data_IF_354875070905
#
_entry.id   IF_354875070905
#
_cell.length_a   1.000
_cell.length_b   1.000
_cell.length_c   1.000
_cell.angle_alpha   90.00
_cell.angle_beta   90.00
_cell.angle_gamma   90.00
#
_symmetry.space_group_name_H-M   'P 1'
#
loop_
_entity.id
_entity.type
_entity.pdbx_description
1 polymer ?
#
# COMPACT_ATOMS: atom_id res chain seq x y z
N UNK A 1 -8.12 5.97 -4.19
CA UNK A 1 -7.90 4.59 -4.23
C UNK A 1 -6.40 4.10 -4.31
N UNK A 2 -5.98 3.55 -3.92
CA UNK A 2 -4.89 2.70 -3.52
C UNK A 2 -4.45 1.75 -4.99
N UNK A 3 -4.59 0.15 -4.61
CA UNK A 3 -4.56 -0.68 -5.48
C UNK A 3 -6.04 -0.49 -6.12
N UNK A 4 -5.41 -0.43 -7.52
CA UNK A 4 -6.26 -0.99 -8.63
C UNK A 4 -5.40 -1.06 -9.74
N UNK A 5 -5.76 -1.41 -10.94
CA UNK A 5 -5.45 -1.64 -12.16
C UNK A 5 -4.94 -0.38 -12.91
N UNK A 6 -3.94 -0.44 -13.98
CA UNK A 6 -3.88 1.23 -14.45
C UNK A 6 -5.01 0.88 -15.20
N UNK A 7 -5.86 2.01 -16.18
CA UNK A 7 -7.09 2.22 -17.09
C UNK A 7 -6.11 2.30 -18.38
N UNK A 8 -4.61 2.42 -18.49
CA UNK A 8 -4.09 2.85 -19.58
C UNK A 8 -2.57 2.37 -19.61
N UNK A 9 -1.96 1.60 -21.13
CA UNK A 9 -0.59 1.21 -20.51
C UNK A 9 0.28 1.77 -20.11
N UNK A 10 0.62 3.19 -20.51
CA UNK A 10 1.11 4.08 -20.50
C UNK A 10 1.87 4.41 -19.11
N UNK A 11 0.58 4.51 -17.87
CA UNK A 11 0.86 5.09 -16.69
C UNK A 11 1.11 4.17 -15.92
N UNK A 12 2.26 2.68 -16.62
CA UNK A 12 2.62 2.10 -15.32
C UNK A 12 3.67 2.88 -14.44
N UNK A 13 4.47 3.28 -14.86
CA UNK A 13 5.47 4.24 -14.15
C UNK A 13 4.60 5.07 -12.54
N UNK A 14 3.91 5.92 -13.37
CA UNK A 14 2.89 6.67 -12.41
C UNK A 14 2.34 5.41 -10.93
N UNK A 15 1.95 4.84 -11.96
CA UNK A 15 1.20 3.31 -11.01
C UNK A 15 2.34 3.07 -9.74
N UNK A 16 3.18 2.36 -10.36
CA UNK A 16 4.49 1.54 -10.26
C UNK A 16 4.95 2.77 -8.74
N UNK A 17 4.69 3.91 -8.78
CA UNK A 17 5.77 5.19 -7.80
C UNK A 17 4.52 5.34 -6.53
N UNK A 18 3.20 5.42 -7.64
CA UNK A 18 2.16 5.49 -6.49
C UNK A 18 2.40 4.51 -5.48
N UNK A 19 2.37 3.10 -5.71
CA UNK A 19 2.08 1.78 -4.48
C UNK A 19 3.89 2.06 -4.07
N UNK A 20 4.67 2.83 -4.43
CA UNK A 20 5.86 2.81 -3.50
C UNK A 20 5.63 3.84 -2.49
N UNK A 21 4.79 4.83 -2.72
CA UNK A 21 4.42 5.53 -2.03
C UNK A 21 3.85 5.38 -0.68
N UNK A 22 2.69 4.55 -1.35
CA UNK A 22 1.90 3.73 -0.14
C UNK A 22 2.57 2.99 0.85
N UNK A 23 3.69 2.02 -0.15
CA UNK A 23 4.40 1.75 1.36
C UNK A 23 5.32 2.48 2.39
N UNK A 24 5.17 3.47 1.79
CA UNK A 24 5.86 4.60 2.32
C UNK A 24 5.56 5.89 3.14
N UNK A 25 3.26 5.17 3.74
CA UNK A 25 2.86 5.81 4.35
C UNK A 25 2.15 7.14 3.62
N UNK A 26 2.42 7.41 2.42
CA UNK A 26 2.16 8.47 1.46
C UNK A 26 1.03 8.39 0.47
N UNK A 27 0.11 8.29 0.03
CA UNK A 27 -1.10 8.39 -0.42
C UNK A 27 -1.73 9.55 -1.62
N UNK A 28 -0.60 9.39 -2.72
CA UNK A 28 -0.92 10.12 -3.62
C UNK A 28 -1.89 9.68 -5.00
N UNK A 29 -2.15 10.76 -5.72
CA UNK A 29 -3.26 10.33 -6.76
C UNK A 29 -2.32 10.03 -8.28
N UNK A 30 -2.36 8.94 -8.70
CA UNK A 30 -1.70 8.31 -10.05
C UNK A 30 -2.00 9.82 -10.95
N UNK A 31 -2.76 10.37 -11.29
CA UNK A 31 -2.94 11.79 -12.09
C UNK A 31 -2.24 12.61 -11.67
N UNK A 32 -1.79 13.30 -10.39
CA UNK A 32 -0.92 13.84 -10.25
C UNK A 32 1.03 13.42 -10.46
N UNK A 33 0.85 12.57 -9.82
CA UNK A 33 2.51 11.82 -10.59
C UNK A 33 2.24 11.99 -11.92
N UNK A 34 1.56 11.35 -12.74
CA UNK A 34 2.09 11.51 -13.57
C UNK A 34 2.01 12.89 -14.47
N UNK A 35 1.29 14.11 -14.38
CA UNK A 35 1.29 15.20 -14.11
C UNK A 35 2.92 15.53 -14.31
N UNK A 36 3.53 14.98 -12.98
CA UNK A 36 5.05 15.41 -12.11
C UNK A 36 5.31 14.86 -13.32
N UNK A 37 5.47 13.55 -13.77
CA UNK A 37 6.66 12.80 -14.35
C UNK A 37 6.83 12.99 -15.79
N UNK A 38 5.83 14.00 -16.40
CA UNK A 38 5.42 14.16 -17.86
C UNK A 38 4.87 13.22 -18.13
N UNK A 39 4.37 12.53 -18.05
CA UNK A 39 3.70 10.84 -18.86
C UNK A 39 2.79 11.52 -20.02
N UNK A 40 3.52 10.71 -21.31
CA UNK A 40 2.01 10.97 -22.15
C UNK A 40 1.85 9.84 -22.83
N UNK A 41 0.43 9.74 -23.11
CA UNK A 41 -0.05 8.76 -23.89
C UNK A 41 0.61 8.25 -25.45
N UNK A 42 1.94 8.57 -26.23
CA UNK A 42 2.50 7.94 -26.96
C UNK A 42 4.09 7.86 -26.63
N UNK A 43 4.56 8.27 -25.32
CA UNK A 43 6.05 7.84 -24.35
C UNK A 43 5.65 7.32 -23.31
N UNK A 44 5.09 7.14 -22.45
CA UNK A 44 4.57 6.59 -21.41
C UNK A 44 5.62 7.27 -20.65
N UNK A 45 6.21 6.42 -19.91
CA UNK A 45 7.67 7.60 -18.40
C UNK A 45 8.07 6.83 -18.41
N UNK A 46 9.46 7.80 -18.82
CA UNK A 46 11.08 7.71 -18.19
C UNK A 46 11.62 7.79 -16.95
N UNK A 47 12.55 6.96 -16.51
CA UNK A 47 13.34 7.39 -15.39
C UNK A 47 13.52 8.27 -15.05
N UNK A 48 13.39 9.67 -16.02
CA UNK A 48 13.94 11.12 -15.47
C UNK A 48 12.60 11.63 -14.77
N UNK A 49 11.67 11.84 -15.87
CA UNK A 49 10.18 11.71 -15.49
C UNK A 49 9.93 11.27 -13.97
N UNK A 50 9.93 10.11 -13.86
CA UNK A 50 10.04 9.18 -12.60
C UNK A 50 10.46 9.74 -11.24
N UNK A 51 11.82 10.10 -11.84
CA UNK A 51 12.70 10.71 -10.48
C UNK A 51 12.65 12.21 -10.25
N UNK A 52 11.76 12.68 -10.88
CA UNK A 52 11.28 13.77 -11.22
C UNK A 52 10.32 14.02 -10.17
N UNK A 53 9.11 13.35 -10.60
CA UNK A 53 8.10 13.20 -9.59
C UNK A 53 8.25 12.90 -8.26
N UNK A 54 8.99 11.52 -8.27
CA UNK A 54 9.76 11.02 -6.99
C UNK A 54 9.98 12.40 -5.84
N UNK A 55 11.10 13.09 -6.51
CA UNK A 55 12.00 14.20 -5.55
C UNK A 55 10.50 15.23 -5.36
N UNK A 56 9.66 15.11 -5.94
CA UNK A 56 8.67 16.30 -5.93
C UNK A 56 7.90 15.80 -4.47
N UNK A 57 7.56 14.14 -4.49
CA UNK A 57 7.36 13.57 -3.12
C UNK A 57 8.23 13.69 -2.52
N UNK A 58 9.16 14.01 -2.32
CA UNK A 58 11.00 14.27 -1.37
C UNK A 58 10.94 12.92 -1.12
N UNK A 59 10.87 12.08 -2.43
CA UNK A 59 11.58 10.62 -2.17
C UNK A 59 13.30 11.28 -3.36
N UNK A 60 14.06 10.29 -2.90
CA UNK A 60 14.76 10.07 -3.78
C UNK A 60 15.03 8.44 -5.02
N UNK A 61 15.43 8.79 -5.83
CA UNK A 61 15.18 7.59 -6.91
C UNK A 61 16.39 6.92 -7.04
N UNK A 62 17.17 6.00 -6.09
CA UNK A 62 18.62 5.65 -6.45
C UNK A 62 18.76 4.16 -7.31
N UNK A 63 18.81 4.32 -8.83
CA UNK A 63 19.48 3.68 -9.88
C UNK A 63 20.48 2.69 -8.91
N UNK A 64 19.98 1.53 -9.29
CA UNK A 64 21.24 0.22 -9.25
C UNK A 64 21.00 -0.45 -10.55
N UNK A 65 21.92 -0.84 -11.16
CA UNK A 65 21.86 -1.67 -12.42
C UNK A 65 22.79 -3.12 -11.83
N UNK A 66 22.41 -4.28 -12.53
CA UNK A 66 23.05 -5.76 -12.22
C UNK A 66 23.65 -6.48 -13.73
N UNK A 67 24.61 -7.26 -14.25
CA UNK A 67 24.61 -7.93 -15.39
C UNK A 67 23.93 -9.48 -15.04
N UNK A 68 24.38 -9.61 -13.86
CA UNK A 68 24.42 -11.13 -13.09
C UNK A 68 23.05 -11.14 -12.01
N UNK A 69 22.30 -12.55 -12.93
CA UNK A 69 20.25 -12.10 -11.94
C UNK A 69 20.91 -12.26 -10.36
N UNK A 70 21.31 -13.00 -9.81
CA UNK A 70 22.13 -13.24 -8.71
C UNK A 70 22.44 -12.50 -7.81
N UNK A 71 23.80 -11.25 -8.49
CA UNK A 71 23.94 -10.35 -7.84
C UNK A 71 22.87 -8.85 -7.94
N UNK A 72 21.92 -9.17 -8.64
CA UNK A 72 20.57 -8.09 -8.91
C UNK A 72 19.33 -8.59 -7.88
N UNK A 73 19.13 -9.71 -7.60
CA UNK A 73 18.50 -10.39 -6.60
C UNK A 73 18.94 -9.59 -4.90
N UNK A 74 20.29 -9.88 -4.95
CA UNK A 74 21.73 -9.27 -3.93
C UNK A 74 20.81 -8.34 -3.59
N UNK A 75 21.70 -7.17 -4.36
CA UNK A 75 20.72 -5.77 -5.00
C UNK A 75 19.89 -5.14 -4.28
N UNK A 76 18.63 -6.12 -4.62
CA UNK A 76 17.17 -5.69 -4.24
C UNK A 76 17.21 -5.80 -3.19
N UNK A 77 17.29 -7.00 -2.61
CA UNK A 77 16.97 -7.75 -1.33
C UNK A 77 17.76 -6.47 0.07
N UNK A 78 18.96 -6.12 -0.33
CA UNK A 78 19.41 -5.41 0.39
C UNK A 78 19.04 -3.65 0.54
N UNK A 79 18.20 -3.26 -0.42
CA UNK A 79 17.40 -2.01 -0.27
C UNK A 79 15.81 -2.53 0.28
N UNK A 80 15.44 -3.92 -0.01
CA UNK A 80 13.96 -3.68 0.76
C UNK A 80 13.95 -4.18 2.60
N UNK A 81 15.46 -4.36 2.39
CA UNK A 81 16.11 -5.20 4.17
C UNK A 81 16.21 -3.65 4.45
N UNK A 82 16.32 -2.37 3.97
CA UNK A 82 16.77 -1.04 4.40
C UNK A 82 15.00 -0.19 4.46
N UNK A 83 13.70 -1.01 4.39
CA UNK A 83 12.62 -0.67 3.81
C UNK A 83 12.31 0.34 3.14
N UNK A 84 12.98 0.19 1.92
CA UNK A 84 12.74 1.24 0.48
C UNK A 84 12.40 0.11 -0.65
N UNK A 85 10.80 0.49 -0.72
CA UNK A 85 10.21 -0.55 -2.31
C UNK A 85 10.97 0.25 -3.30
N UNK A 86 11.31 -0.76 -3.93
CA UNK A 86 12.14 -0.84 -5.48
C UNK A 86 10.88 -1.06 -6.57
N UNK A 87 11.31 0.43 -7.41
CA UNK A 87 10.83 0.15 -8.68
C UNK A 87 11.64 -0.88 -9.83
N UNK A 88 11.04 -1.23 -10.48
CA UNK A 88 11.80 -2.13 -11.64
C UNK A 88 11.19 -1.95 -12.90
N UNK A 89 12.46 -1.54 -13.85
CA UNK A 89 11.81 -1.87 -15.26
C UNK A 89 12.13 -3.37 -15.77
N UNK A 90 11.08 -3.61 -15.96
CA UNK A 90 10.10 -4.95 -16.65
C UNK A 90 9.85 -5.65 -17.91
N UNK A 91 10.13 -6.74 -18.64
CA UNK A 91 9.56 -6.86 -19.61
C UNK A 91 10.21 -6.19 -20.74
N UNK A 92 11.60 -6.14 -20.87
CA UNK A 92 12.32 -5.53 -21.69
C UNK A 92 12.49 -3.90 -22.22
N UNK A 93 12.27 -3.37 -20.51
CA UNK A 93 12.02 -2.14 -20.25
C UNK A 93 10.85 -1.02 -21.13
N UNK A 94 9.59 -1.84 -21.10
CA UNK A 94 8.21 -2.09 -21.57
C UNK A 94 7.52 -1.61 -20.71
N UNK A 95 7.77 -1.98 -19.24
CA UNK A 95 6.84 -2.26 -18.03
C UNK A 95 7.29 -1.84 -16.68
N UNK A 96 6.78 -1.55 -15.86
CA UNK A 96 7.38 -0.88 -14.37
C UNK A 96 6.71 -1.90 -13.13
N UNK A 97 6.92 -2.05 -12.26
CA UNK A 97 6.77 -2.80 -11.62
C UNK A 97 7.41 -2.25 -9.99
N UNK A 98 6.78 -2.78 -8.94
CA UNK A 98 7.29 -2.25 -7.39
C UNK A 98 7.34 -3.76 -7.03
N UNK A 99 8.56 -3.71 -5.82
CA UNK A 99 8.87 -4.44 -4.79
C UNK A 99 9.17 -3.93 -3.78
N UNK A 100 7.95 -4.51 -3.07
CA UNK A 100 7.49 -4.03 -1.91
C UNK A 100 8.09 -4.73 -0.29
N UNK A 101 8.13 -5.62 -0.66
CA UNK A 101 8.92 -6.76 0.31
C UNK A 101 9.45 -8.20 0.00
N UNK A 102 10.18 -9.13 0.85
CA UNK A 102 10.95 -9.97 0.37
C UNK A 102 11.10 -11.30 1.55
N UNK A 103 10.14 -12.14 1.46
CA UNK A 103 9.95 -13.13 3.12
C UNK A 103 10.13 -14.40 2.43
N UNK A 104 10.50 -15.30 3.00
CA UNK A 104 10.34 -17.02 2.72
C UNK A 104 10.78 -17.22 1.72
N UNK A 105 12.14 -16.68 0.63
CA UNK A 105 12.54 -16.38 -0.60
C UNK A 105 11.08 -16.40 -1.45
N UNK A 106 10.27 -15.06 -1.24
CA UNK A 106 9.14 -14.92 -2.32
C UNK A 106 9.17 -13.27 -2.24
N UNK A 107 9.36 -12.80 -3.65
CA UNK A 107 8.82 -11.08 -3.45
C UNK A 107 7.50 -11.10 -3.32
N UNK A 108 6.76 -9.98 -2.67
CA UNK A 108 6.13 -9.41 -2.96
C UNK A 108 5.68 -7.91 -3.44
N UNK A 109 4.97 -8.22 -4.93
CA UNK A 109 5.02 -7.11 -5.94
C UNK A 109 3.64 -6.29 -6.71
N UNK A 110 3.66 -5.53 -6.61
CA UNK A 110 2.50 -4.56 -7.23
C UNK A 110 2.55 -4.21 -8.62
N UNK A 111 1.33 -4.80 -9.47
CA UNK A 111 1.48 -4.90 -10.87
C UNK A 111 0.58 -4.21 -11.16
N UNK A 112 0.64 -3.11 -12.03
CA UNK A 112 -0.39 -2.32 -12.27
C UNK A 112 -1.27 -3.20 -13.61
N UNK A 113 -0.45 -3.67 -14.38
CA UNK A 113 -0.83 -4.53 -15.16
C UNK A 113 -2.10 -5.35 -15.18
N UNK A 114 -2.09 -6.30 -13.72
CA UNK A 114 -2.75 -7.10 -13.64
C UNK A 114 -3.96 -6.75 -12.66
N UNK A 115 -5.04 -7.54 -13.44
CA UNK A 115 -6.28 -6.89 -12.78
C UNK A 115 -6.01 -7.31 -11.15
N UNK A 116 -5.32 -8.17 -10.44
CA UNK A 116 -5.25 -8.37 -8.95
C UNK A 116 -3.60 -7.84 -8.90
N UNK A 117 -3.55 -6.49 -8.61
CA UNK A 117 -2.35 -5.61 -8.48
C UNK A 117 -1.20 -6.28 -7.62
N UNK A 118 -1.82 -6.66 -7.09
CA UNK A 118 -0.50 -7.43 -5.71
C UNK A 118 -0.53 -8.74 -5.99
N UNK A 119 0.74 -9.39 -5.88
CA UNK A 119 1.14 -10.41 -6.42
C UNK A 119 2.44 -11.30 -5.72
N UNK A 120 2.98 -12.01 -5.87
CA UNK A 120 4.10 -13.17 -4.91
C UNK A 120 4.93 -13.42 -6.03
N UNK A 121 6.12 -13.54 -5.96
CA UNK A 121 6.70 -14.09 -6.91
C UNK A 121 8.17 -14.48 -6.13
N UNK A 122 8.39 -16.07 -7.28
CA UNK A 122 10.21 -16.44 -6.59
C UNK A 122 11.05 -15.90 -7.08
N UNK A 123 12.29 -15.70 -7.19
CA UNK A 123 13.06 -15.17 -7.48
C UNK A 123 13.60 -15.40 -9.16
N UNK A 124 12.72 -16.20 -9.45
CA UNK A 124 13.17 -16.57 -10.57
C UNK A 124 11.61 -16.47 -11.69
N UNK A 125 10.86 -16.59 -11.21
CA UNK A 125 9.95 -15.53 -12.00
C UNK A 125 10.08 -14.03 -12.34
N UNK A 126 10.84 -13.51 -11.02
CA UNK A 126 11.03 -12.11 -11.09
C UNK A 126 12.03 -11.85 -12.30
N UNK A 127 12.84 -12.74 -11.86
CA UNK A 127 14.58 -12.26 -12.85
C UNK A 127 14.11 -12.64 -14.39
N UNK A 128 12.95 -13.57 -14.70
CA UNK A 128 12.96 -13.94 -15.73
C UNK A 128 11.83 -12.31 -16.38
N UNK A 129 11.22 -11.59 -15.69
CA UNK A 129 10.73 -10.54 -16.33
C UNK A 129 11.02 -9.16 -16.29
N UNK A 130 12.18 -9.38 -15.34
CA UNK A 130 13.17 -8.11 -14.58
C UNK A 130 14.49 -7.99 -16.32
N UNK A 131 14.70 -8.92 -16.27
CA UNK A 131 15.90 -9.47 -17.89
C UNK A 131 15.54 -7.88 -18.67
N UNK A 132 16.36 -7.09 -19.08
CA UNK A 132 16.86 -6.83 -20.57
C UNK A 132 17.78 -7.19 -21.06
N UNK A 133 17.71 -7.44 -22.47
CA UNK A 133 18.72 -7.61 -23.52
C UNK A 133 18.89 -6.27 -24.25
N UNK A 134 20.00 -6.00 -24.64
CA UNK A 134 20.29 -5.31 -25.61
C UNK A 134 21.05 -5.67 -26.60
N UNK A 135 20.08 -5.84 -27.77
CA UNK A 135 20.84 -6.66 -29.20
C UNK A 135 21.88 -5.51 -29.80
N UNK A 136 21.84 -4.70 -29.47
CA UNK A 136 23.31 -3.82 -30.21
C UNK A 136 24.33 -3.94 -29.59
N UNK A 137 24.59 -3.82 -28.03
CA UNK A 137 25.16 -4.14 -27.25
C UNK A 137 25.90 -5.65 -26.91
N UNK A 138 24.84 -6.74 -27.16
CA UNK A 138 24.84 -7.94 -27.02
C UNK A 138 25.18 -8.14 -25.05
N UNK A 139 24.21 -7.69 -24.24
CA UNK A 139 24.28 -7.27 -23.01
C UNK A 139 22.80 -7.23 -22.75
N UNK A 140 23.32 -8.10 -21.13
CA UNK A 140 22.10 -8.45 -20.46
C UNK A 140 21.90 -7.07 -19.11
N UNK A 141 21.07 -6.62 -18.50
CA UNK A 141 21.21 -5.97 -17.26
C UNK A 141 19.65 -6.17 -16.38
N UNK A 142 20.10 -5.35 -15.38
CA UNK A 142 18.55 -5.81 -14.59
C UNK A 142 18.31 -4.32 -13.97
N UNK A 143 17.55 -3.65 -14.45
CA UNK A 143 17.66 -2.35 -13.69
C UNK A 143 16.54 -1.69 -12.96
N UNK A 144 17.08 -1.22 -11.73
CA UNK A 144 16.06 -1.28 -10.47
C UNK A 144 16.52 0.10 -9.99
N UNK A 145 15.50 0.52 -8.99
CA UNK A 145 15.36 2.07 -8.26
C UNK A 145 14.53 2.17 -6.97
N UNK A 146 15.46 2.59 -5.70
CA UNK A 146 15.29 2.31 -4.76
C UNK A 146 14.21 3.86 -4.42
N UNK A 147 13.42 3.60 -3.79
CA UNK A 147 12.66 5.10 -3.38
C UNK A 147 12.64 5.07 -1.65
N UNK A 148 13.73 6.26 -1.66
CA UNK A 148 14.39 6.49 -0.76
C UNK A 148 13.45 7.87 -0.15
N UNK A 149 13.29 7.93 0.66
CA UNK A 149 12.23 9.02 1.59
C UNK A 149 13.34 10.34 2.25
N UNK A 150 13.38 11.53 2.07
CA UNK A 150 14.45 12.59 2.27
C UNK A 150 13.66 12.81 3.26
N UNK A 151 12.30 12.49 3.93
CA UNK A 151 11.34 13.11 4.96
C UNK A 151 11.59 12.05 6.16
N UNK A 152 11.70 12.47 7.61
CA UNK A 152 11.35 11.59 8.18
C UNK A 152 9.82 10.66 8.36
N UNK A 153 10.24 9.72 8.03
CA UNK A 153 8.65 8.66 7.51
C UNK A 153 7.95 8.45 9.09
N UNK A 154 6.92 8.26 9.22
CA UNK A 154 6.26 8.61 10.74
C UNK A 154 5.73 7.28 10.58
N UNK A 155 5.27 6.84 9.67
CA UNK A 155 4.60 5.31 9.13
C UNK A 155 4.82 4.83 8.16
N UNK A 156 5.48 3.64 8.18
CA UNK A 156 5.76 2.69 7.11
C UNK A 156 5.11 1.29 6.93
N UNK A 157 4.61 0.93 5.85
CA UNK A 157 3.67 -0.58 5.91
C UNK A 157 4.84 -1.71 6.16
N UNK A 158 4.28 -2.65 6.87
CA UNK A 158 5.05 -4.13 7.07
C UNK A 158 4.33 -4.87 6.46
N UNK A 159 4.37 -5.02 5.35
CA UNK A 159 3.19 -5.73 4.16
C UNK A 159 4.21 -6.84 4.15
N UNK A 160 3.41 -7.83 5.16
CA UNK A 160 3.82 -9.41 5.31
C UNK A 160 3.39 -10.59 3.99
N UNK A 161 3.65 -11.54 3.96
CA UNK A 161 3.33 -12.43 2.97
C UNK A 161 1.97 -13.14 3.46
N UNK A 162 1.53 -13.06 4.78
CA UNK A 162 0.48 -13.05 5.60
C UNK A 162 -0.46 -12.14 4.37
N UNK A 163 -0.35 -10.82 4.73
CA UNK A 163 -0.95 -9.79 4.44
C UNK A 163 -1.24 -9.48 3.28
N UNK A 164 -0.22 -10.06 2.38
CA UNK A 164 -0.58 -9.76 0.75
C UNK A 164 -1.14 -10.81 -0.08
N UNK A 165 -0.93 -12.08 0.83
CA UNK A 165 -2.74 -13.47 0.47
C UNK A 165 -3.30 -13.08 1.38
N UNK A 166 -4.26 -12.49 2.02
CA UNK A 166 -5.02 -11.83 2.60
C UNK A 166 -5.45 -10.92 1.66
N UNK A 167 -5.11 -9.84 0.92
CA UNK A 167 -5.50 -8.85 0.08
C UNK A 167 -5.80 -9.23 -0.92
N UNK A 168 -4.84 -10.39 -1.20
CA UNK A 168 -4.81 -10.92 -2.69
C UNK A 168 -6.23 -11.66 -3.19
N UNK A 169 -6.63 -12.16 -1.93
CA UNK A 169 -8.36 -13.11 -1.64
C UNK A 169 -9.19 -12.44 -2.49
N UNK A 170 -10.58 -12.74 -3.06
CA UNK A 170 -10.85 -11.81 -4.17
C UNK A 170 -12.26 -11.41 -2.69
N UNK A 171 -12.46 -11.91 -1.99
CA UNK A 171 -13.31 -11.53 -0.56
C UNK A 171 -12.52 -10.36 0.00
N UNK A 172 -11.66 -9.74 -0.11
CA UNK A 172 -10.76 -8.20 0.11
C UNK A 172 -10.58 -7.25 -0.88
N UNK A 173 -10.90 -7.81 -2.07
CA UNK A 173 -10.93 -7.22 -3.07
C UNK A 173 -10.94 -5.71 -2.87
N UNK A 174 -12.12 -5.12 -2.47
CA UNK A 174 -12.74 -3.81 -1.93
C UNK A 174 -11.68 -3.12 -0.28
N UNK A 175 -10.87 -3.71 0.20
CA UNK A 175 -9.86 -3.29 1.06
C UNK A 175 -8.64 -2.87 0.05
N UNK A 176 -8.32 -3.46 -1.03
CA UNK A 176 -7.36 -3.45 -1.62
C UNK A 176 -7.57 -1.86 -2.56
N UNK A 177 -8.61 -1.19 -2.68
CA UNK A 177 -9.43 -0.57 -3.61
C UNK A 177 -9.63 0.70 -2.67
N UNK A 178 -10.26 0.55 -1.38
CA UNK A 178 -10.31 1.51 -0.61
C UNK A 178 -9.47 1.73 0.97
N UNK A 179 -8.00 1.23 0.05
CA UNK A 179 -6.97 1.28 1.01
C UNK A 179 -6.32 2.99 1.87
N UNK A 180 -6.24 3.80 1.18
CA UNK A 180 -6.24 4.80 1.26
C UNK A 180 -7.43 5.31 2.48
N UNK A 181 -8.58 5.33 2.28
CA UNK A 181 -10.01 5.72 2.71
C UNK A 181 -10.01 5.16 4.19
N UNK A 182 -9.57 3.67 4.49
CA UNK A 182 -9.09 2.61 5.73
C UNK A 182 -8.24 3.69 6.22
N UNK A 183 -6.54 3.90 6.00
CA UNK A 183 -5.78 4.46 6.41
C UNK A 183 -6.25 5.75 6.60
N UNK A 184 -6.38 6.74 6.45
CA UNK A 184 -6.97 7.79 6.36
C UNK A 184 -7.82 8.36 7.67
N UNK A 185 -8.94 7.01 7.46
CA UNK A 185 -9.71 7.36 8.86
C UNK A 185 -9.06 6.76 10.07
N UNK A 186 -8.48 5.63 10.39
CA UNK A 186 -8.06 5.19 10.84
C UNK A 186 -6.47 6.35 11.41
N UNK A 187 -5.40 7.43 10.91
CA UNK A 187 -4.48 8.18 11.15
C UNK A 187 -5.11 9.45 12.14
N UNK A 188 -6.83 9.49 11.77
CA UNK A 188 -7.30 10.20 12.81
C UNK A 188 -7.73 9.40 14.31
N UNK A 189 -7.57 8.55 14.44
CA UNK A 189 -7.82 7.66 15.67
C UNK A 189 -6.62 7.21 16.62
N UNK A 190 -5.65 6.56 15.83
CA UNK A 190 -4.26 5.76 15.91
C UNK A 190 -3.09 6.84 15.26
N UNK A 191 -2.36 6.47 16.36
CA UNK A 191 -1.05 7.13 16.16
C UNK A 191 0.15 5.91 15.64
N UNK A 192 1.09 6.62 15.33
CA UNK A 192 2.05 5.60 14.66
C UNK A 192 3.16 5.19 15.98
N UNK A 193 3.11 3.93 15.78
CA UNK A 193 3.83 3.44 17.40
C UNK A 193 5.81 4.22 17.10
N UNK A 194 5.96 4.67 17.95
CA UNK A 194 7.48 5.65 18.42
C UNK A 194 7.95 4.78 19.68
N UNK A 195 9.40 4.49 19.98
CA UNK A 195 10.18 3.76 20.69
C UNK A 195 9.92 4.18 22.44
N UNK A 196 10.09 5.39 22.43
CA UNK A 196 9.27 5.97 23.71
C UNK A 196 7.80 6.31 24.13
N UNK A 197 6.82 6.03 23.14
CA UNK A 197 5.25 6.13 23.20
C UNK A 197 5.50 4.99 24.57
N UNK A 198 4.68 5.09 26.14
CA UNK A 198 4.22 4.28 27.18
C UNK A 198 2.90 4.33 26.99
N UNK A 199 2.10 3.46 27.82
CA UNK A 199 1.07 3.24 27.62
C UNK A 199 -0.14 2.71 26.04
N UNK A 200 0.71 2.06 25.52
CA UNK A 200 -0.03 1.90 24.13
C UNK A 200 -1.52 0.99 24.36
N UNK A 201 -1.92 0.67 23.25
CA UNK A 201 -2.95 -0.32 23.12
C UNK A 201 -3.44 -0.54 21.79
N UNK A 202 -2.74 -2.14 21.57
CA UNK A 202 -2.72 -2.14 20.36
C UNK A 202 -4.29 -2.23 19.33
N UNK A 203 -4.76 -1.95 18.22
CA UNK A 203 -5.54 -2.03 17.82
C UNK A 203 -6.92 -3.47 17.87
N UNK A 204 -5.79 -4.49 17.53
CA UNK A 204 -6.45 -5.67 17.87
C UNK A 204 -6.90 -5.81 19.38
N UNK A 205 -5.77 -5.39 20.23
CA UNK A 205 -6.86 -5.52 22.26
C UNK A 205 -7.46 -4.51 22.34
N UNK A 206 -7.67 -3.61 21.31
CA UNK A 206 -9.14 -2.36 21.79
C UNK A 206 -10.26 -2.89 20.90
N UNK A 207 -10.46 -4.07 19.30
CA UNK A 207 -11.33 -4.71 18.98
C UNK A 207 -11.53 -5.32 20.33
N UNK A 208 -10.84 -6.48 20.91
CA UNK A 208 -11.37 -7.18 21.64
C UNK A 208 -12.03 -7.16 22.69
N UNK A 209 -11.88 -5.75 22.96
CA UNK A 209 -12.68 -5.16 23.90
C UNK A 209 -13.87 -4.64 23.74
N UNK A 210 -14.04 -4.18 22.75
CA UNK A 210 -14.99 -3.10 22.10
C UNK A 210 -15.55 -3.77 20.84
N UNK A 211 -15.34 -4.29 20.23
CA UNK A 211 -15.51 -4.86 18.95
C UNK A 211 -17.60 -5.40 19.07
N UNK A 212 -17.60 -6.41 19.71
CA UNK A 212 -19.51 -6.89 20.13
C UNK A 212 -20.23 -5.28 20.72
N UNK A 213 -19.38 -4.48 21.33
CA UNK A 213 -20.39 -3.26 21.50
C UNK A 213 -20.39 -2.25 20.41
N UNK A 214 -19.63 -1.77 19.72
CA UNK A 214 -19.49 -1.12 18.18
C UNK A 214 -20.77 -1.74 17.92
N UNK A 215 -20.40 -3.12 17.47
CA UNK A 215 -21.43 -3.75 16.06
C UNK A 215 -22.84 -3.36 16.74
N UNK A 216 -23.12 -3.87 18.17
CA UNK A 216 -24.72 -3.85 18.71
C UNK A 216 -25.51 -2.48 18.60
N UNK A 217 -24.34 -1.77 19.02
CA UNK A 217 -25.05 -0.03 19.20
C UNK A 217 -24.89 0.15 17.87
N UNK A 218 -24.67 0.16 16.72
CA UNK A 218 -25.01 0.49 15.46
C UNK A 218 -25.51 -0.32 15.00
N UNK A 219 -26.05 -1.40 15.09
CA UNK A 219 -26.64 -2.27 13.94
C UNK A 219 -28.09 -2.30 14.83
N UNK A 220 -28.06 -1.69 16.32
CA UNK A 220 -29.53 -1.78 16.83
C UNK A 220 -29.78 -0.08 16.51
N UNK A 221 -28.95 0.97 16.62
CA UNK A 221 -29.60 2.51 16.39
C UNK A 221 -29.74 2.74 14.87
N UNK A 222 -29.19 1.75 13.73
CA UNK A 222 -29.56 2.00 12.35
C UNK A 222 -30.52 1.09 11.85
N UNK A 223 -30.34 -0.50 12.80
CA UNK A 223 -31.47 -1.12 12.06
C UNK A 223 -31.32 -1.84 11.13
N UNK A 224 -30.49 -1.53 10.03
CA UNK A 224 -30.48 -2.01 8.49
C UNK A 224 -28.95 -2.94 8.56
N UNK A 225 -27.96 -2.53 9.33
CA UNK A 225 -26.72 -3.01 8.76
C UNK A 225 -26.30 -4.48 9.29
N UNK A 226 -25.51 -5.24 8.81
CA UNK A 226 -25.83 -6.73 9.34
C UNK A 226 -24.42 -6.65 10.26
N UNK A 227 -24.68 -7.50 11.37
CA UNK A 227 -23.07 -8.01 12.19
C UNK A 227 -22.34 -8.25 11.30
N UNK A 228 -22.38 -9.11 10.62
CA UNK A 228 -21.17 -9.72 10.10
C UNK A 228 -20.73 -8.59 9.11
N UNK A 229 -21.30 -7.47 8.29
CA UNK A 229 -20.91 -6.16 7.38
C UNK A 229 -20.16 -5.36 8.46
N UNK A 230 -20.87 -4.93 9.09
CA UNK A 230 -19.69 -4.32 10.91
C UNK A 230 -18.83 -4.97 11.18
N UNK A 231 -18.82 -6.30 11.28
CA UNK A 231 -17.29 -6.90 11.95
C UNK A 231 -16.86 -6.96 10.35
N UNK A 232 -17.10 -7.04 9.36
CA UNK A 232 -15.96 -7.53 8.17
C UNK A 232 -15.40 -5.85 8.14
N UNK A 233 -15.61 -4.53 8.25
CA UNK A 233 -15.17 -2.79 8.61
C UNK A 233 -14.15 -3.29 9.31
N UNK A 234 -14.50 -3.60 10.60
CA UNK A 234 -13.66 -3.30 11.69
C UNK A 234 -12.31 -4.71 11.71
N UNK A 235 -13.01 -5.40 11.14
CA UNK A 235 -11.61 -6.28 10.45
C UNK A 235 -11.15 -5.72 9.57
N UNK A 236 -11.07 -4.93 8.98
CA UNK A 236 -10.41 -4.16 7.78
C UNK A 236 -9.61 -3.04 8.26
N UNK A 237 -9.95 -2.49 9.33
CA UNK A 237 -9.72 -1.38 10.17
C UNK A 237 -8.14 -2.23 10.70
N UNK A 238 -8.94 -3.19 11.52
CA UNK A 238 -7.82 -3.76 12.35
C UNK A 238 -6.32 -4.57 10.93
N UNK A 239 -7.05 -4.82 9.91
CA UNK A 239 -5.69 -5.35 9.18
C UNK A 239 -4.91 -4.01 8.37
N UNK A 240 -5.08 -2.76 8.66
CA UNK A 240 -4.67 -1.63 8.19
C UNK A 240 -3.82 -0.98 9.71
N UNK A 241 -4.31 -1.08 10.45
CA UNK A 241 -3.75 -0.58 11.84
C UNK A 241 -2.54 -1.79 12.36
N UNK A 242 -2.28 -2.93 11.77
CA UNK A 242 -1.61 -3.98 11.51
C UNK A 242 -0.08 -3.93 10.75
N UNK A 243 -0.87 -3.46 9.54
CA UNK A 243 0.19 -3.29 8.50
C UNK A 243 0.52 -1.94 8.81
N UNK A 244 0.11 -0.94 9.03
CA UNK A 244 1.23 -0.06 9.44
C UNK A 244 1.67 0.83 10.67
N UNK A 245 1.46 -0.60 11.76
CA UNK A 245 1.89 -0.12 13.23
C UNK A 245 1.37 1.01 13.84
N UNK A 246 -0.25 1.14 13.48
CA UNK A 246 -1.01 1.93 14.28
C UNK A 246 -1.45 1.62 15.71
N UNK A 247 -1.32 2.09 16.34
CA UNK A 247 -1.86 1.72 18.30
C UNK A 247 -2.51 3.14 18.54
N UNK A 248 -3.72 2.82 19.31
CA UNK A 248 -4.34 3.76 20.25
C UNK A 248 -3.77 4.32 21.76
N UNK A 249 -3.12 5.42 21.79
CA UNK A 249 -2.99 5.82 23.05
C UNK A 249 -4.16 5.52 24.59
N UNK A 250 -3.47 5.03 25.60
CA UNK A 250 -4.46 4.50 26.10
C UNK A 250 -5.72 5.65 27.07
N UNK A 251 -4.98 6.86 27.11
CA UNK A 251 -5.63 7.92 27.93
C UNK A 251 -6.93 8.90 26.38
N UNK A 252 -6.84 8.31 25.01
CA UNK A 252 -7.71 8.10 24.08
C UNK A 252 -8.46 7.46 23.96
N UNK A 253 -8.47 6.37 24.92
CA UNK A 253 -9.23 5.03 24.35
C UNK A 253 -10.40 5.40 24.13
N UNK A 254 -11.13 6.04 24.73
CA UNK A 254 -12.73 7.11 25.26
C UNK A 254 -12.93 7.86 23.64
N UNK A 255 -12.32 8.43 23.17
CA UNK A 255 -12.53 9.36 22.02
C UNK A 255 -12.23 8.12 21.04
N UNK A 256 -10.94 7.02 21.05
CA UNK A 256 -11.03 6.09 19.50
C UNK A 256 -12.41 5.20 19.38
N UNK A 257 -13.46 4.85 20.72
CA UNK A 257 -14.78 4.44 20.79
C UNK A 257 -15.39 5.31 19.87
N UNK A 258 -15.24 6.55 20.58
CA UNK A 258 -16.55 7.25 19.93
C UNK A 258 -16.37 7.20 18.12
N UNK A 259 -15.04 8.11 17.84
CA UNK A 259 -14.93 8.43 16.95
C UNK A 259 -15.18 6.63 15.67
N UNK A 260 -14.65 5.92 16.29
CA UNK A 260 -14.69 4.62 15.14
C UNK A 260 -16.71 4.04 15.44
N UNK A 261 -17.53 4.51 16.40
CA UNK A 261 -19.04 4.16 16.53
C UNK A 261 -19.38 5.22 15.31
N UNK A 262 -18.74 6.61 15.44
CA UNK A 262 -19.52 7.46 14.52
C UNK A 262 -19.15 7.12 12.75
N UNK A 263 -17.86 6.65 12.58
CA UNK A 263 -17.51 6.12 11.42
C UNK A 263 -18.41 5.32 11.19
N UNK A 264 -18.80 4.25 11.58
CA UNK A 264 -19.34 2.70 11.46
C UNK A 264 -20.66 3.61 11.16
N UNK A 265 -21.16 4.26 12.23
CA UNK A 265 -23.19 4.98 11.67
C UNK A 265 -22.73 6.10 10.69
N UNK A 266 -21.77 6.67 10.26
CA UNK A 266 -21.84 7.33 9.18
C UNK A 266 -21.57 6.22 7.69
N UNK A 267 -21.02 5.17 7.79
CA UNK A 267 -20.94 3.77 7.15
C UNK A 267 -22.68 3.52 6.84
N UNK A 268 -23.26 3.17 7.77
CA UNK A 268 -24.64 2.46 7.64
C UNK A 268 -25.54 3.35 6.88
N UNK A 269 -25.33 4.89 7.49
CA UNK A 269 -26.45 5.99 7.07
C UNK A 269 -26.41 6.44 5.34
N UNK A 270 -24.89 6.18 4.85
CA UNK A 270 -24.15 6.66 3.81
C UNK A 270 -24.75 5.18 2.86
N UNK A 271 -25.01 4.28 2.92
CA UNK A 271 -24.68 2.89 2.87
C UNK A 271 -26.75 2.93 1.95
N UNK A 272 -27.50 2.67 3.48
CA UNK A 272 -29.03 2.27 3.68
C UNK A 272 -29.70 3.48 3.35
N UNK A 273 -29.23 4.93 3.39
CA UNK A 273 -29.55 5.43 3.86
C UNK A 273 -29.95 6.29 5.21
N UNK A 274 -30.55 7.25 6.02
CA UNK A 274 -31.31 7.48 6.99
C UNK A 274 -32.38 8.81 7.23
N UNK A 275 -33.53 8.52 7.54
CA UNK A 275 -34.78 9.33 7.71
C UNK A 275 -34.21 10.57 8.61
N UNK A 276 -35.07 11.28 8.63
CA UNK A 276 -35.04 12.54 9.52
C UNK A 276 -34.95 12.21 11.02
N UNK A 277 -34.20 12.10 11.91
CA UNK A 277 -34.35 11.79 13.24
C UNK A 277 -33.78 12.92 14.15
N UNK A 278 -35.18 13.69 14.32
CA UNK A 278 -35.66 15.44 15.04
C UNK A 278 -35.06 16.31 14.14
#
# INVERSE_FOLDING_TARGET
>A
MSFYPQPYKYQCGPFALKYALVMLGRFESENQIAVKAGSTWWYGTDEIGLAKAAKFYGCKMKYFRRERPEDAIKALVEQIKKGYPCILSVDNWEHWLTVVNYQHRKFIVTDSSLDKVITIYTPNQLVKRWKYYDEDADDVSYDGYAIIPQYKVTTKANFSLEAARFVMDSRNQELAKKWDKYFNDLISICHPRHANTTHLISFKDFLRRYEKLLIKQVAYWHGSPTLRELKKILSNFQFMAEVYDLVIHADEQKKALIDLASILMMYACGKYGMDEIY
#
